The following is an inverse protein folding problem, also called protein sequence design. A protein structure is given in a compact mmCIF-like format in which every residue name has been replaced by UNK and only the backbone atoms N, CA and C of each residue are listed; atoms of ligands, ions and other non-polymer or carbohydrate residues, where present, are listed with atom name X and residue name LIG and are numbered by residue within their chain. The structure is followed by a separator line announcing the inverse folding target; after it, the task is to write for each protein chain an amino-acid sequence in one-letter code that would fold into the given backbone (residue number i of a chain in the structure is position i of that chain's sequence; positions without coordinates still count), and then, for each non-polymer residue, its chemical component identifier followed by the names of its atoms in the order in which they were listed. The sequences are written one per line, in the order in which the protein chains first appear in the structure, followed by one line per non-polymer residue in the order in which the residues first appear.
data_IF_627440765299
#
_entry.id   IF_627440765299
#
_cell.length_a   1.000
_cell.length_b   1.000
_cell.length_c   1.000
_cell.angle_alpha   90.00
_cell.angle_beta   90.00
_cell.angle_gamma   90.00
#
_symmetry.space_group_name_H-M   'P 1'
#
loop_
_entity.id
_entity.type
_entity.pdbx_description
1 polymer ?
#
# COMPACT_ATOMS: atom_id res chain seq x y z
N UNK A 1 -50.17 -32.42 28.54
CA UNK A 1 -49.20 -32.24 28.37
C UNK A 1 -48.55 -31.30 27.45
N UNK A 2 -47.92 -29.96 27.73
CA UNK A 2 -47.59 -29.00 27.04
C UNK A 2 -46.47 -29.05 26.16
N UNK A 3 -46.44 -28.79 24.77
CA UNK A 3 -45.07 -29.04 24.03
C UNK A 3 -44.44 -27.59 24.00
N UNK A 4 -43.36 -27.95 24.41
CA UNK A 4 -42.91 -26.51 24.00
C UNK A 4 -41.58 -26.87 22.80
N UNK A 5 -42.14 -25.41 22.01
CA UNK A 5 -41.36 -25.34 20.49
C UNK A 5 -39.68 -25.42 20.94
N UNK A 6 -38.83 -26.21 20.31
CA UNK A 6 -37.50 -25.92 20.48
C UNK A 6 -37.44 -24.68 19.38
N UNK A 7 -36.61 -23.65 19.53
CA UNK A 7 -36.62 -22.66 18.61
C UNK A 7 -34.74 -23.11 18.78
N UNK A 8 -34.37 -23.42 17.07
CA UNK A 8 -33.06 -23.71 16.49
C UNK A 8 -32.67 -22.65 16.05
N UNK A 9 -31.93 -21.45 17.17
CA UNK A 9 -31.25 -20.44 16.58
C UNK A 9 -29.84 -20.70 15.68
N UNK A 10 -30.45 -20.75 13.85
CA UNK A 10 -29.52 -20.85 13.22
C UNK A 10 -28.33 -19.41 13.01
N UNK A 11 -27.37 -19.67 13.95
CA UNK A 11 -26.61 -18.65 13.56
C UNK A 11 -25.69 -18.28 12.63
N UNK A 12 -25.54 -17.41 11.72
CA UNK A 12 -25.52 -17.21 10.82
C UNK A 12 -23.71 -16.89 10.74
N UNK A 13 -22.91 -17.68 9.99
CA UNK A 13 -21.58 -17.77 10.21
C UNK A 13 -21.28 -17.00 8.86
N UNK A 14 -20.73 -15.45 9.56
CA UNK A 14 -20.03 -14.02 8.49
C UNK A 14 -19.18 -14.57 8.37
N UNK A 15 -18.81 -14.65 6.60
CA UNK A 15 -17.43 -15.29 6.62
C UNK A 15 -16.56 -14.27 6.84
N UNK A 16 -15.21 -15.44 7.03
CA UNK A 16 -14.10 -14.51 7.41
C UNK A 16 -13.51 -14.09 6.31
N UNK A 17 -12.95 -13.22 5.98
CA UNK A 17 -12.35 -12.34 5.35
C UNK A 17 -10.63 -12.34 5.46
N UNK A 18 -10.53 -14.15 4.17
CA UNK A 18 -9.33 -14.43 4.43
C UNK A 18 -8.42 -13.73 3.49
N UNK A 19 -7.48 -13.66 4.05
CA UNK A 19 -5.59 -13.08 2.62
C UNK A 19 -6.10 -14.26 1.51
N UNK A 20 -5.47 -13.95 0.51
CA UNK A 20 -5.59 -14.52 -0.77
C UNK A 20 -4.03 -14.85 -1.08
N UNK A 21 -3.99 -15.75 -1.29
CA UNK A 21 -2.42 -16.21 -2.30
C UNK A 21 -2.84 -15.35 -3.66
N UNK A 22 -1.40 -14.89 -3.84
CA UNK A 22 -1.07 -14.51 -5.03
C UNK A 22 0.43 -14.91 -5.65
N UNK A 23 -0.28 -15.85 -6.69
CA UNK A 23 1.06 -17.02 -7.70
C UNK A 23 1.42 -15.87 -8.36
N UNK A 24 2.38 -16.83 -9.06
CA UNK A 24 3.43 -16.07 -10.06
C UNK A 24 2.54 -16.09 -11.40
N UNK A 25 2.27 -14.93 -11.83
CA UNK A 25 2.20 -15.23 -13.34
C UNK A 25 1.55 -13.34 -13.73
N UNK A 26 1.13 -13.14 -14.75
CA UNK A 26 0.53 -12.10 -14.58
C UNK A 26 -1.01 -11.70 -14.00
N UNK A 27 -0.94 -10.32 -12.89
CA UNK A 27 -2.27 -9.73 -12.02
C UNK A 27 -2.42 -8.54 -12.57
N UNK A 28 -3.63 -8.64 -13.63
CA UNK A 28 -3.81 -7.24 -13.74
C UNK A 28 -5.18 -6.72 -13.03
N UNK A 29 -5.41 -5.69 -12.65
CA UNK A 29 -6.20 -5.30 -12.11
C UNK A 29 -6.05 -4.49 -10.45
N UNK A 30 -4.67 -4.60 -10.45
CA UNK A 30 -3.99 -4.49 -8.82
C UNK A 30 -4.66 -3.00 -8.23
N UNK A 31 -5.18 -3.15 -7.05
CA UNK A 31 -5.61 -1.85 -6.59
C UNK A 31 -7.29 -1.05 -7.33
N UNK A 32 -7.72 -2.43 -7.74
CA UNK A 32 -8.29 -1.81 -8.73
C UNK A 32 -8.34 -0.68 -10.18
N UNK A 33 -7.16 -0.66 -10.10
CA UNK A 33 -6.81 0.54 -11.14
C UNK A 33 -6.66 -0.52 -12.73
N UNK A 34 -5.68 0.51 -13.39
CA UNK A 34 -4.92 -0.10 -14.62
C UNK A 34 -3.59 -0.75 -14.48
N UNK A 35 -3.17 -0.77 -13.48
CA UNK A 35 -1.93 -1.40 -13.29
C UNK A 35 -1.91 -2.95 -12.84
N UNK A 36 -0.86 -3.65 -13.84
CA UNK A 36 -0.82 -4.80 -13.61
C UNK A 36 0.77 -5.12 -13.03
N UNK A 37 1.39 -6.62 -12.58
CA UNK A 37 2.81 -6.69 -11.97
C UNK A 37 2.96 -8.03 -12.58
N UNK A 38 3.80 -9.16 -12.47
CA UNK A 38 3.86 -10.20 -13.31
C UNK A 38 5.02 -10.68 -11.94
N UNK A 39 4.60 -11.22 -10.98
CA UNK A 39 5.47 -11.89 -9.71
C UNK A 39 5.79 -13.08 -10.14
N UNK A 40 7.32 -12.99 -10.01
CA UNK A 40 7.99 -14.45 -9.83
C UNK A 40 7.55 -15.55 -8.83
N UNK A 41 7.08 -14.62 -7.65
CA UNK A 41 7.38 -15.49 -6.40
C UNK A 41 5.88 -15.29 -5.57
N UNK A 42 5.54 -16.25 -4.82
CA UNK A 42 4.00 -16.08 -4.04
C UNK A 42 4.19 -15.00 -3.49
N UNK A 43 2.68 -14.21 -3.07
CA UNK A 43 2.66 -13.25 -2.23
C UNK A 43 1.10 -13.65 -1.51
N UNK A 44 1.23 -12.92 -0.18
CA UNK A 44 -0.19 -12.82 -0.04
C UNK A 44 -0.52 -11.20 0.26
N UNK A 45 -2.06 -11.18 -0.36
CA UNK A 45 -2.71 -10.37 -0.44
C UNK A 45 -3.41 -10.24 0.46
N UNK A 46 -3.00 -8.49 1.12
CA UNK A 46 -4.44 -8.73 2.76
C UNK A 46 -5.27 -8.37 2.08
N UNK A 47 -6.52 -8.72 3.04
CA UNK A 47 -8.01 -8.65 2.68
C UNK A 47 -8.61 -7.73 3.11
N UNK A 48 -7.56 -7.09 4.35
CA UNK A 48 -8.26 -5.58 5.25
C UNK A 48 -7.27 -4.39 5.13
N UNK A 49 -7.26 -3.79 3.86
CA UNK A 49 -6.40 -2.71 3.85
C UNK A 49 -7.24 -1.07 3.74
N UNK A 50 -6.77 0.01 3.83
CA UNK A 50 -6.65 1.45 4.32
C UNK A 50 -7.38 2.24 3.04
N UNK A 51 -7.81 1.80 2.00
CA UNK A 51 -8.61 2.43 1.02
C UNK A 51 -9.13 2.08 -0.16
N UNK A 52 -9.95 2.12 -1.02
CA UNK A 52 -10.82 1.84 -1.79
C UNK A 52 -10.01 1.45 -3.36
N UNK A 53 -9.09 1.78 -3.38
CA UNK A 53 -7.59 1.94 -4.48
C UNK A 53 -6.41 1.41 -4.09
N UNK A 54 -6.10 0.64 -2.90
CA UNK A 54 -5.27 0.47 -2.34
C UNK A 54 -4.73 -1.14 -1.82
N UNK A 55 -4.11 -1.64 -2.38
CA UNK A 55 -3.91 -3.49 -2.21
C UNK A 55 -2.53 -3.47 -1.49
N UNK A 56 -2.86 -4.31 -0.60
CA UNK A 56 -1.28 -5.04 0.09
C UNK A 56 -0.63 -6.80 -0.31
N UNK A 57 0.28 -6.53 -0.62
CA UNK A 57 0.96 -7.87 -0.49
C UNK A 57 2.29 -8.03 0.37
N UNK A 58 2.71 -9.23 0.84
CA UNK A 58 3.01 -9.57 2.17
C UNK A 58 3.54 -10.94 1.76
N UNK A 59 4.75 -11.37 2.56
CA UNK A 59 5.66 -12.40 1.99
C UNK A 59 5.16 -12.95 3.91
N UNK A 60 5.35 -12.17 4.92
CA UNK A 60 5.89 -12.34 5.97
C UNK A 60 4.76 -12.47 7.15
N UNK A 61 3.86 -11.37 6.42
CA UNK A 61 2.79 -9.94 7.14
C UNK A 61 3.25 -9.01 7.12
N UNK A 62 2.72 -8.28 7.19
CA UNK A 62 2.60 -6.55 7.09
C UNK A 62 3.46 -5.68 8.19
N UNK A 63 3.96 -6.43 9.17
CA UNK A 63 4.79 -5.88 9.79
C UNK A 63 6.08 -5.82 9.93
N UNK A 64 6.32 -7.11 8.76
CA UNK A 64 7.60 -7.70 8.82
C UNK A 64 8.32 -7.15 7.36
N UNK A 65 6.93 -7.28 6.40
CA UNK A 65 7.07 -6.56 5.00
C UNK A 65 6.32 -6.65 4.28
N UNK A 66 5.93 -5.38 3.81
CA UNK A 66 4.95 -5.29 2.63
C UNK A 66 5.02 -4.31 1.54
N UNK A 67 4.24 -4.51 0.64
CA UNK A 67 4.12 -3.78 -0.63
C UNK A 67 3.01 -3.50 -0.70
N UNK A 68 2.72 -1.98 -0.82
CA UNK A 68 1.35 -1.35 -0.79
C UNK A 68 1.25 -0.29 -2.53
N UNK A 69 0.20 -0.64 -3.09
CA UNK A 69 -0.17 -0.32 -4.59
C UNK A 69 -1.42 0.63 -4.03
N UNK A 70 -0.91 2.09 -4.60
CA UNK A 70 -2.20 3.00 -4.70
C UNK A 70 -2.31 3.04 -6.59
N UNK A 71 -3.67 2.27 -6.70
CA UNK A 71 -4.20 2.42 -8.36
C UNK A 71 -4.74 3.60 -8.46
N UNK A 72 -4.44 4.04 -9.10
CA UNK A 72 -5.27 5.09 -10.06
C UNK A 72 -5.83 6.37 -8.70
N UNK A 73 -4.97 6.82 -7.74
CA UNK A 73 -5.83 8.04 -6.97
C UNK A 73 -5.49 9.58 -7.65
N UNK A 74 -7.17 9.22 -8.01
CA UNK A 74 -8.13 10.84 -8.77
C UNK A 74 -7.54 12.04 -7.95
N UNK A 75 -7.26 12.97 -8.59
CA UNK A 75 -7.58 14.28 -7.78
C UNK A 75 -8.75 14.66 -6.33
N UNK A 76 -8.38 15.11 -5.63
CA UNK A 76 -9.50 15.48 -4.37
C UNK A 76 -8.95 14.27 -3.35
N UNK A 77 -8.73 12.65 -4.13
CA UNK A 77 -8.83 12.01 -3.23
C UNK A 77 -7.22 11.77 -2.42
N UNK A 78 -7.66 11.18 -0.93
CA UNK A 78 -6.44 10.63 -0.71
C UNK A 78 -5.80 9.21 -0.68
N UNK A 79 -4.49 9.20 -0.37
CA UNK A 79 -3.95 7.56 -0.66
C UNK A 79 -4.38 6.92 0.64
N UNK A 80 -4.80 7.16 1.35
CA UNK A 80 -5.44 5.99 2.46
C UNK A 80 -7.16 6.48 3.12
N UNK A 81 -7.76 5.98 3.45
CA UNK A 81 -9.21 6.00 3.98
C UNK A 81 -9.40 7.43 4.85
N UNK A 82 -9.50 8.23 4.92
CA UNK A 82 -10.04 9.33 5.69
C UNK A 82 -11.25 9.10 6.81
N UNK A 83 -10.49 8.52 8.20
CA UNK A 83 -11.45 8.44 8.95
C UNK A 83 -11.83 9.40 9.48
N UNK A 84 -10.80 10.68 10.26
CA UNK A 84 -11.35 11.50 10.83
C UNK A 84 -11.04 12.90 9.94
N UNK A 85 -12.23 13.55 9.23
CA UNK A 85 -11.55 14.33 7.60
C UNK A 85 -11.45 15.82 9.27
N UNK A 86 -11.97 15.70 10.24
CA UNK A 86 -12.34 17.31 10.63
C UNK A 86 -10.97 17.74 12.04
N UNK A 87 -10.43 16.29 12.46
CA UNK A 87 -9.68 15.95 13.86
C UNK A 87 -7.90 16.06 12.70
N UNK A 88 -7.89 15.17 11.54
CA UNK A 88 -6.98 14.76 11.23
C UNK A 88 -6.90 14.70 9.51
N UNK A 89 -7.23 15.65 8.86
CA UNK A 89 -7.64 15.66 7.22
C UNK A 89 -6.44 15.62 7.03
N UNK A 90 -6.26 14.00 5.49
CA UNK A 90 -5.38 13.40 5.02
C UNK A 90 -5.24 14.19 3.71
N UNK A 91 -3.76 13.93 3.18
CA UNK A 91 -3.49 15.38 1.82
C UNK A 91 -3.96 14.75 0.62
N UNK A 92 -4.31 15.62 -0.09
CA UNK A 92 -5.06 15.28 -1.41
C UNK A 92 -4.21 15.10 -2.50
N UNK A 93 -4.45 14.13 -3.49
CA UNK A 93 -3.97 14.48 -4.67
C UNK A 93 -4.14 15.83 -5.33
N UNK A 94 -3.22 16.38 -5.59
CA UNK A 94 -3.59 17.69 -6.58
C UNK A 94 -3.77 17.43 -8.21
N UNK A 95 -4.49 18.41 -8.93
CA UNK A 95 -4.40 18.43 -10.27
C UNK A 95 -3.37 18.58 -10.62
N UNK A 96 -2.40 19.57 -10.23
CA UNK A 96 -0.93 19.92 -10.66
C UNK A 96 0.28 19.76 -10.09
N UNK A 97 -0.35 18.44 -9.42
CA UNK A 97 0.97 17.53 -8.45
C UNK A 97 2.04 17.19 -9.61
N UNK A 98 3.12 17.92 -8.86
CA UNK A 98 4.14 17.30 -9.89
C UNK A 98 5.17 15.84 -9.24
N UNK A 99 6.16 15.05 -10.16
CA UNK A 99 6.66 13.84 -9.46
C UNK A 99 6.86 14.31 -8.32
N UNK A 100 7.76 15.36 -8.17
CA UNK A 100 8.65 15.17 -7.02
C UNK A 100 7.62 16.08 -5.68
N UNK A 101 6.49 15.97 -6.27
CA UNK A 101 5.66 16.34 -4.97
C UNK A 101 4.74 15.16 -4.05
N UNK A 102 5.14 13.89 -4.99
CA UNK A 102 4.84 12.27 -4.47
C UNK A 102 5.28 11.92 -3.25
N UNK A 103 6.83 12.01 -3.19
CA UNK A 103 7.26 12.06 -1.45
C UNK A 103 6.80 12.27 -0.53
N UNK A 104 6.67 13.76 -0.57
CA UNK A 104 5.65 14.61 0.98
C UNK A 104 4.29 14.33 0.81
N UNK A 105 3.75 14.02 -0.37
CA UNK A 105 1.82 13.15 -0.01
C UNK A 105 2.34 12.36 0.72
N UNK A 106 3.51 11.29 0.82
CA UNK A 106 3.13 9.93 1.32
C UNK A 106 3.66 10.29 2.46
N UNK A 107 4.86 10.84 2.81
CA UNK A 107 5.47 11.78 4.30
C UNK A 107 3.90 12.01 5.15
N UNK A 108 3.62 13.49 4.88
CA UNK A 108 2.42 13.79 5.17
C UNK A 108 1.07 13.12 5.24
N UNK A 109 1.29 11.89 4.63
CA UNK A 109 -0.14 11.12 4.94
C UNK A 109 0.11 10.08 6.15
N UNK A 110 1.02 9.49 6.07
CA UNK A 110 1.93 9.11 7.50
C UNK A 110 2.01 9.81 8.85
N UNK A 111 2.59 10.79 8.17
CA UNK A 111 2.02 11.90 9.68
C UNK A 111 0.90 11.79 10.14
N UNK A 112 0.33 12.68 9.66
CA UNK A 112 -1.50 13.00 9.85
C UNK A 112 -1.88 12.04 10.35
N UNK A 113 -1.87 10.36 9.51
CA UNK A 113 -2.59 8.87 10.28
C UNK A 113 -2.24 9.08 12.10
N UNK A 114 -1.03 9.49 12.70
CA UNK A 114 -0.46 9.43 13.71
C UNK A 114 0.16 8.07 13.95
N UNK A 115 0.43 7.31 13.21
CA UNK A 115 1.33 5.89 13.02
C UNK A 115 2.86 6.31 12.97
N UNK A 116 2.86 7.43 12.59
CA UNK A 116 4.53 7.35 12.14
C UNK A 116 4.85 8.54 13.44
N UNK A 117 5.34 7.85 13.77
CA UNK A 117 6.39 9.40 15.35
C UNK A 117 7.04 9.92 14.33
N UNK A 118 8.02 9.35 13.76
CA UNK A 118 9.38 9.88 12.83
C UNK A 118 9.36 9.30 11.37
N UNK A 119 9.41 10.70 10.43
CA UNK A 119 9.75 9.80 9.12
C UNK A 119 10.63 10.70 7.86
N UNK A 120 11.48 10.19 7.16
CA UNK A 120 12.30 11.15 6.49
C UNK A 120 12.47 10.56 5.19
N UNK A 121 12.28 11.47 4.09
CA UNK A 121 12.23 11.41 2.81
C UNK A 121 14.53 11.31 2.79
N UNK A 122 14.91 9.74 2.56
CA UNK A 122 16.21 10.28 2.77
C UNK A 122 16.77 10.31 1.33
N UNK A 123 16.61 9.44 -0.01
CA UNK A 123 16.60 9.79 -1.48
C UNK A 123 15.80 10.73 -2.19
N UNK A 124 15.92 11.19 -3.36
CA UNK A 124 15.03 11.13 -4.60
C UNK A 124 15.78 11.17 -5.60
N UNK A 125 14.99 10.86 -7.03
CA UNK A 125 15.71 10.38 -7.97
C UNK A 125 14.52 9.97 -9.32
N UNK A 126 15.02 10.97 -10.69
CA UNK A 126 14.43 10.20 -11.76
C UNK A 126 14.45 9.31 -12.10
N UNK A 127 13.04 7.93 -12.28
CA UNK A 127 13.10 6.99 -12.72
C UNK A 127 11.98 6.45 -14.01
N UNK A 128 11.92 5.30 -14.22
CA UNK A 128 10.92 5.41 -15.11
C UNK A 128 9.32 3.87 -14.05
N UNK A 129 8.55 4.27 -14.52
CA UNK A 129 7.29 3.31 -14.14
C UNK A 129 7.01 2.19 -15.80
N UNK A 130 7.05 1.27 -16.08
CA UNK A 130 7.25 1.03 -17.64
C UNK A 130 7.66 2.13 -18.34
N UNK A 131 6.95 2.41 -19.05
CA UNK A 131 6.83 3.71 -20.01
C UNK A 131 7.01 5.38 -19.59
N UNK A 132 6.33 5.42 -18.69
CA UNK A 132 6.19 6.47 -17.84
C UNK A 132 7.59 7.12 -17.23
N UNK A 133 7.40 8.08 -17.06
CA UNK A 133 8.39 9.19 -16.34
C UNK A 133 7.61 8.91 -14.52
N UNK A 134 8.53 8.80 -13.92
CA UNK A 134 8.47 8.29 -12.61
C UNK A 134 9.71 8.94 -11.37
N UNK A 135 9.38 9.33 -10.25
CA UNK A 135 10.29 9.17 -9.11
C UNK A 135 10.27 8.12 -8.17
N UNK A 136 11.53 7.86 -8.11
CA UNK A 136 11.95 6.49 -7.03
C UNK A 136 12.86 7.13 -6.01
N UNK A 137 11.98 7.18 -4.58
CA UNK A 137 12.60 7.54 -3.64
C UNK A 137 12.76 6.78 -2.40
N UNK A 138 14.18 6.83 -0.98
CA UNK A 138 13.94 5.93 -0.28
C UNK A 138 13.57 6.67 1.21
N UNK A 139 12.96 6.31 1.94
CA UNK A 139 12.92 6.68 3.49
C UNK A 139 12.95 5.91 4.28
N UNK A 140 12.64 6.76 5.56
CA UNK A 140 13.10 5.65 6.95
C UNK A 140 11.99 6.42 7.64
N UNK A 141 11.38 5.49 8.55
CA UNK A 141 10.45 5.68 9.97
C UNK A 141 10.66 4.99 10.61
N UNK A 142 9.61 5.78 11.74
CA UNK A 142 9.26 4.63 13.59
C UNK A 142 8.14 4.98 13.50
N UNK A 143 7.32 3.65 13.93
CA UNK A 143 6.13 3.72 13.70
C UNK A 143 5.84 4.18 15.74
N UNK A 144 4.67 5.05 16.42
CA UNK A 144 4.29 4.83 17.17
C UNK A 144 4.03 3.12 18.53
N UNK A 145 3.94 2.60 17.48
CA UNK A 145 3.31 1.06 18.01
C UNK A 145 4.60 0.65 18.81
N UNK A 146 5.73 -0.04 18.27
CA UNK A 146 6.69 -0.83 18.40
C UNK A 146 8.43 0.27 18.39
N UNK A 147 8.27 1.42 18.23
CA UNK A 147 9.67 1.98 18.24
C UNK A 147 10.69 1.36 17.36
N UNK A 148 10.27 0.66 16.28
CA UNK A 148 11.29 -0.04 15.48
C UNK A 148 11.31 0.59 14.27
N UNK A 149 12.44 0.62 13.81
CA UNK A 149 12.98 1.43 12.65
C UNK A 149 12.59 1.11 11.19
N UNK A 150 12.42 1.59 10.33
CA UNK A 150 12.03 1.06 8.79
C UNK A 150 12.45 1.60 7.89
N UNK A 151 13.08 0.63 7.13
CA UNK A 151 13.27 1.41 5.86
C UNK A 151 12.07 1.89 4.50
N UNK A 152 11.73 2.22 3.96
CA UNK A 152 10.62 1.95 2.42
C UNK A 152 11.53 2.62 1.45
N UNK A 153 11.37 1.70 0.16
CA UNK A 153 11.60 2.03 -1.33
C UNK A 153 9.79 2.06 -2.05
N UNK A 154 10.05 3.77 -3.09
CA UNK A 154 8.95 3.81 -3.31
C UNK A 154 9.17 4.20 -5.30
N UNK A 155 8.62 3.69 -5.94
CA UNK A 155 8.22 4.11 -7.06
C UNK A 155 6.77 5.10 -7.70
N UNK A 156 6.20 5.95 -7.90
CA UNK A 156 5.53 7.07 -8.10
C UNK A 156 5.39 7.52 -9.67
N UNK A 157 4.31 7.41 -10.45
CA UNK A 157 4.05 8.77 -11.80
C UNK A 157 2.49 9.03 -11.22
N UNK A 158 2.42 9.97 -11.94
CA UNK A 158 0.70 10.68 -12.87
C UNK A 158 0.40 10.08 -14.13
N UNK A 159 -0.61 9.37 -14.02
CA UNK A 159 -1.14 9.20 -15.59
C UNK A 159 -2.57 9.58 -15.54
N UNK A 160 -2.64 10.38 -16.15
CA UNK A 160 -4.09 10.96 -17.29
C UNK A 160 -4.46 11.99 -15.77
N UNK A 161 -3.65 12.71 -14.71
CA UNK A 161 -4.30 13.46 -13.63
C UNK A 161 -4.24 12.34 -12.01
N UNK A 162 -4.50 11.29 -12.50
CA UNK A 162 -4.38 10.25 -11.37
C UNK A 162 -2.88 9.54 -11.00
N UNK A 163 -2.43 9.36 -9.48
CA UNK A 163 -1.37 8.77 -9.06
C UNK A 163 -1.59 7.42 -9.01
N UNK A 164 -0.64 6.78 -9.20
CA UNK A 164 0.18 5.36 -9.34
C UNK A 164 1.57 5.69 -8.46
N UNK A 165 1.22 4.95 -7.74
CA UNK A 165 2.24 4.37 -6.23
C UNK A 165 2.43 3.68 -5.65
N UNK A 166 3.97 2.76 -5.88
CA UNK A 166 4.25 1.59 -5.27
C UNK A 166 5.23 1.61 -4.22
N UNK A 167 4.69 1.44 -2.85
CA UNK A 167 6.11 1.19 -1.55
C UNK A 167 6.33 -0.43 -1.19
N UNK A 168 7.55 -0.32 -0.88
CA UNK A 168 8.13 -1.58 -0.25
C UNK A 168 8.18 -0.76 0.96
N UNK A 169 8.53 -1.79 2.07
CA UNK A 169 8.12 -1.45 3.55
C UNK A 169 8.39 -2.68 4.04
N UNK A 170 9.80 -2.55 5.09
CA UNK A 170 10.08 -3.93 6.13
C UNK A 170 11.07 -2.75 7.50
N UNK A 171 11.82 -3.31 8.32
CA UNK A 171 12.34 -3.27 9.74
C UNK A 171 13.68 -3.06 8.79
N UNK A 172 14.53 -2.23 9.14
CA UNK A 172 15.71 -1.80 8.63
C UNK A 172 16.90 -2.59 9.02
N UNK A 173 16.58 -3.26 9.98
CA UNK A 173 17.64 -4.75 10.59
C UNK A 173 17.05 -5.96 9.92
N UNK A 174 17.59 -6.48 8.88
CA UNK A 174 17.57 -7.61 8.16
C UNK A 174 16.34 -7.96 7.02
N UNK A 175 14.99 -7.41 7.48
CA UNK A 175 13.86 -7.81 6.39
C UNK A 175 14.43 -7.11 5.46
N UNK A 176 14.85 -5.47 5.63
CA UNK A 176 14.07 -4.75 4.39
C UNK A 176 15.65 -5.13 3.24
N UNK A 177 16.67 -5.62 3.80
CA UNK A 177 17.92 -5.69 2.58
C UNK A 177 17.30 -7.25 2.03
N UNK A 178 17.49 -8.30 3.10
CA UNK A 178 16.58 -10.03 2.60
C UNK A 178 15.57 -9.72 1.81
N UNK A 179 14.54 -8.89 1.57
CA UNK A 179 13.65 -8.96 0.57
C UNK A 179 13.53 -7.65 -0.24
N UNK A 180 13.95 -6.67 -0.67
CA UNK A 180 14.28 -5.42 -1.09
C UNK A 180 14.14 -5.86 -2.34
N UNK A 181 15.37 -6.94 -2.84
CA UNK A 181 15.12 -7.35 -4.34
C UNK A 181 14.39 -8.21 -5.20
N UNK A 182 13.26 -8.78 -4.44
CA UNK A 182 12.16 -9.35 -5.03
C UNK A 182 11.15 -8.38 -5.33
N UNK A 183 10.97 -7.23 -4.49
CA UNK A 183 10.36 -5.72 -4.91
C UNK A 183 10.77 -5.42 -6.24
N UNK A 184 12.13 -5.02 -6.33
CA UNK A 184 12.40 -4.61 -7.36
C UNK A 184 12.43 -5.26 -8.78
N UNK A 185 12.85 -6.95 -8.05
CA UNK A 185 12.01 -7.83 -9.46
C UNK A 185 10.45 -7.50 -9.85
N UNK A 186 9.95 -7.33 -8.92
CA UNK A 186 8.13 -6.86 -9.25
C UNK A 186 8.40 -5.58 -9.47
N UNK A 187 8.63 -4.47 -9.51
CA UNK A 187 8.44 -3.05 -9.90
C UNK A 187 9.08 -3.17 -11.70
N UNK A 188 10.08 -4.38 -11.85
CA UNK A 188 10.61 -3.91 -13.23
C UNK A 188 9.49 -4.65 -14.01
N UNK A 189 8.24 -5.59 -13.88
CA UNK A 189 7.24 -6.35 -14.10
C UNK A 189 6.20 -5.28 -14.17
N UNK A 190 6.13 -3.81 -13.43
CA UNK A 190 5.01 -3.27 -13.35
C UNK A 190 4.51 -3.02 -15.17
N UNK A 191 3.25 -2.57 -15.36
CA UNK A 191 2.64 -2.26 -16.44
C UNK A 191 1.64 -1.37 -15.85
N UNK A 192 1.26 -0.15 -17.04
CA UNK A 192 0.06 0.98 -17.00
C UNK A 192 -0.57 0.79 -18.22
#
# INVERSE_FOLDING_TARGET
MKLLPLLIALAAATPAVANSLVSPGVRPGIARSKLAATPVGEWNRLSRVGGNNVEVWTIDGDLLNKISFYGGIGRGRTLLRQVDRKRQPLPQVSATMLLTDIPALLETTYRAQGAVVQMSIDTQQPATLGTRKAIRFTYSFTRSTDEVQRKGEAIGTMVDGALYLVTYEAPSLYFFDRDIAKYRALLNSLAL
#
